data_IF_803411884067
#
_entry.id   IF_803411884067
#
_cell.length_a   1.000
_cell.length_b   1.000
_cell.length_c   1.000
_cell.angle_alpha   90.00
_cell.angle_beta   90.00
_cell.angle_gamma   90.00
#
_symmetry.space_group_name_H-M   'P 1'
#
loop_
_entity.id
_entity.type
_entity.pdbx_description
1 polymer ?
#
# COMPACT_ATOMS: atom_id res chain seq x y z
N UNK A 1 -6.48 -14.75 3.75
CA UNK A 1 -7.08 -13.36 4.45
C UNK A 1 -5.58 -12.95 4.70
N UNK A 2 -5.19 -11.49 3.74
CA UNK A 2 -3.87 -10.87 4.54
C UNK A 2 -4.43 -9.47 5.33
N UNK A 3 -3.21 -9.24 5.69
CA UNK A 3 -3.60 -8.24 6.87
C UNK A 3 -3.90 -6.88 5.89
N UNK A 4 -4.22 -5.76 6.94
CA UNK A 4 -4.86 -4.61 5.87
C UNK A 4 -3.65 -4.16 5.82
N UNK A 5 -3.15 -2.94 4.69
CA UNK A 5 -2.36 -2.11 4.77
C UNK A 5 -2.55 -0.52 5.33
N UNK A 6 -1.68 -0.07 5.64
CA UNK A 6 -2.18 0.80 6.04
C UNK A 6 -1.40 2.54 5.61
N UNK A 7 -1.80 3.81 5.72
CA UNK A 7 -0.64 4.70 5.90
C UNK A 7 1.11 4.20 6.85
N UNK A 8 2.05 4.66 6.20
CA UNK A 8 3.25 4.46 6.96
C UNK A 8 3.51 3.06 7.09
N UNK A 9 3.06 2.15 6.17
CA UNK A 9 3.42 0.80 5.83
C UNK A 9 4.11 1.05 5.34
N UNK A 10 5.25 -0.10 4.99
CA UNK A 10 6.55 -0.17 3.93
C UNK A 10 6.12 -1.17 2.66
N UNK A 11 6.73 -0.70 1.37
CA UNK A 11 6.98 -1.59 0.57
C UNK A 11 8.08 -1.55 0.07
N UNK A 12 8.28 -3.07 -0.73
CA UNK A 12 9.47 -2.57 -1.55
C UNK A 12 9.39 -2.38 -3.08
N UNK A 13 10.07 -2.21 -3.80
CA UNK A 13 10.40 -1.69 -5.06
C UNK A 13 11.51 -1.67 -5.83
N UNK A 14 11.60 -2.68 -6.58
CA UNK A 14 12.88 -3.38 -7.63
C UNK A 14 12.91 -2.33 -8.85
N UNK A 15 12.44 -1.44 -9.17
CA UNK A 15 12.18 -0.39 -10.44
C UNK A 15 13.87 0.31 -9.80
N UNK A 16 14.60 0.56 -11.24
CA UNK A 16 15.56 1.19 -11.03
C UNK A 16 14.80 2.78 -11.75
N UNK A 17 16.04 3.78 -11.33
CA UNK A 17 15.45 4.97 -12.51
C UNK A 17 17.13 5.02 -12.59
N UNK A 18 17.55 4.55 -13.84
CA UNK A 18 18.99 4.86 -14.26
C UNK A 18 19.59 3.52 -14.07
N UNK A 19 20.82 3.82 -12.81
CA UNK A 19 21.63 3.32 -12.12
C UNK A 19 20.91 3.31 -10.73
N UNK A 20 20.30 4.15 -10.21
CA UNK A 20 19.35 4.54 -8.99
C UNK A 20 18.39 3.47 -8.57
N UNK A 21 18.54 2.71 -7.71
CA UNK A 21 17.55 1.94 -7.12
C UNK A 21 16.86 2.04 -6.16
N UNK A 22 15.17 2.03 -6.80
CA UNK A 22 14.37 2.89 -5.86
C UNK A 22 14.06 2.09 -4.46
N UNK A 23 14.49 0.75 -3.99
CA UNK A 23 14.10 0.61 -2.68
C UNK A 23 13.16 0.36 -2.15
N UNK A 24 12.14 1.28 -1.74
CA UNK A 24 10.57 1.45 -1.56
C UNK A 24 10.50 2.24 -0.59
N UNK A 25 10.19 2.49 0.24
CA UNK A 25 9.99 3.27 1.12
C UNK A 25 8.31 2.84 2.08
N UNK A 26 7.62 3.85 3.03
CA UNK A 26 6.19 3.75 3.91
C UNK A 26 5.77 4.13 2.98
N UNK A 27 4.08 3.63 3.04
CA UNK A 27 2.47 4.24 2.33
C UNK A 27 2.63 5.88 2.85
N UNK A 28 2.58 7.18 2.04
CA UNK A 28 2.26 8.12 2.36
C UNK A 28 0.66 8.99 3.01
N UNK A 29 0.51 9.50 3.76
CA UNK A 29 -0.80 10.07 4.12
C UNK A 29 -1.48 10.91 2.96
N UNK A 30 -2.66 10.95 2.91
CA UNK A 30 -3.73 10.65 3.91
C UNK A 30 -4.00 8.90 4.01
N UNK A 31 -4.02 8.39 2.93
CA UNK A 31 -4.80 7.52 2.65
C UNK A 31 -5.89 7.59 2.62
N UNK A 32 -7.03 6.93 3.74
CA UNK A 32 -8.17 7.05 3.60
C UNK A 32 -8.80 7.53 5.15
N UNK A 33 -8.36 8.65 5.91
CA UNK A 33 -8.82 8.82 7.11
C UNK A 33 -9.70 8.79 7.48
N UNK A 34 -10.78 8.80 7.06
CA UNK A 34 -12.34 8.21 7.47
C UNK A 34 -12.08 6.93 7.78
N UNK A 35 -11.42 6.16 7.84
CA UNK A 35 -10.73 4.54 7.95
C UNK A 35 -9.99 4.37 8.45
N UNK A 36 -10.41 3.79 9.71
CA UNK A 36 -8.90 3.49 10.61
C UNK A 36 -8.36 2.19 10.60
N UNK A 37 -7.65 1.58 10.32
CA UNK A 37 -6.52 0.33 10.62
C UNK A 37 -6.02 0.51 11.75
N UNK A 38 -5.92 -0.07 12.90
CA UNK A 38 -4.92 0.15 14.22
C UNK A 38 -4.24 1.38 14.16
N UNK A 39 -5.58 2.29 14.00
CA UNK A 39 -5.28 4.05 14.69
C UNK A 39 -4.60 4.33 13.21
N UNK A 40 -4.04 3.73 12.66
CA UNK A 40 -3.50 4.63 11.39
C UNK A 40 -4.29 4.46 10.27
N UNK A 41 -4.75 5.91 9.33
CA UNK A 41 -5.53 5.77 7.93
C UNK A 41 -4.87 4.37 7.05
N UNK A 42 -6.25 3.83 6.24
CA UNK A 42 -6.25 2.51 5.33
C UNK A 42 -5.75 3.07 4.21
N UNK A 43 -4.99 1.58 3.63
CA UNK A 43 -4.39 2.16 2.38
C UNK A 43 -5.35 1.82 1.24
N UNK A 44 -5.62 2.38 -0.21
CA UNK A 44 -6.43 1.82 -1.27
C UNK A 44 -5.66 2.06 -2.31
N UNK A 45 -5.91 0.87 -3.30
CA UNK A 45 -5.75 1.23 -4.31
C UNK A 45 -5.29 2.68 -5.23
N UNK A 46 -4.80 3.27 -5.65
CA UNK A 46 -4.14 4.70 -6.18
C UNK A 46 -3.70 5.46 -5.00
N UNK A 47 -3.39 5.16 -3.62
CA UNK A 47 -2.49 5.51 -2.77
C UNK A 47 -1.41 5.74 -2.88
N UNK A 48 -0.41 6.72 -2.42
CA UNK A 48 0.63 6.83 -3.41
C UNK A 48 1.63 6.85 -1.74
N UNK A 49 2.88 5.79 -2.65
CA UNK A 49 3.68 5.16 -2.16
C UNK A 49 5.43 6.03 -2.18
N UNK A 50 5.82 5.82 -0.92
CA UNK A 50 7.31 6.79 -1.06
C UNK A 50 8.44 5.43 -1.64
N UNK A 51 8.66 6.50 -2.59
CA UNK A 51 9.90 5.43 -3.26
C UNK A 51 10.90 6.87 -4.30
N UNK A 52 12.14 5.98 -4.22
CA UNK A 52 12.93 6.78 -4.44
C UNK A 52 13.41 7.24 -6.44
N UNK A 53 13.31 8.76 -6.27
CA UNK A 53 12.67 8.80 -8.00
C UNK A 53 10.89 9.10 -7.90
N UNK A 54 10.64 8.61 -9.18
CA UNK A 54 8.64 9.38 -9.42
C UNK A 54 8.17 7.75 -8.05
N UNK A 55 6.83 8.64 -7.54
CA UNK A 55 6.35 7.93 -6.18
C UNK A 55 5.86 6.05 -7.01
N UNK A 56 5.60 5.92 -6.19
CA UNK A 56 4.79 4.39 -6.61
C UNK A 56 3.33 4.67 -5.91
N UNK A 57 2.65 3.69 -6.71
CA UNK A 57 1.00 3.82 -5.62
C UNK A 57 0.87 2.24 -5.88
N UNK A 58 0.06 2.24 -5.41
CA UNK A 58 -1.16 0.36 -4.62
C UNK A 58 -1.83 0.57 -6.23
N UNK A 59 -1.18 -1.16 -6.47
CA UNK A 59 -2.07 -1.29 -7.92
C UNK A 59 -2.71 -1.91 -7.74
N UNK A 60 -2.94 -3.00 -7.09
CA UNK A 60 -3.65 -4.19 -7.00
C UNK A 60 -4.34 -4.22 -4.97
N UNK A 61 -5.45 -4.55 -5.09
CA UNK A 61 -6.42 -4.81 -3.99
C UNK A 61 -7.40 -5.09 -3.68
N UNK A 62 -8.10 -5.95 -2.51
CA UNK A 62 -8.99 -6.54 -2.31
C UNK A 62 -10.25 -6.67 -3.39
N UNK A 63 -10.50 -7.86 -3.91
CA UNK A 63 -11.81 -8.28 -5.50
C UNK A 63 -12.98 -7.65 -4.53
N UNK A 64 -13.28 -7.59 -3.00
CA UNK A 64 -14.99 -7.45 -2.28
C UNK A 64 -15.10 -6.51 -1.49
N UNK A 65 -13.57 -5.99 -0.78
CA UNK A 65 -13.98 -4.96 0.43
C UNK A 65 -13.40 -3.36 -0.27
N UNK A 66 -14.37 -2.92 -0.42
CA UNK A 66 -13.63 -1.34 -0.71
C UNK A 66 -14.01 -0.24 0.66
N UNK A 67 -13.28 0.71 0.34
CA UNK A 67 -12.87 1.86 1.22
C UNK A 67 -12.96 3.15 0.88
N UNK A 68 -13.53 4.17 1.07
CA UNK A 68 -14.07 5.07 0.41
C UNK A 68 -13.81 4.66 -1.76
N UNK A 69 -14.48 3.92 -1.87
CA UNK A 69 -14.82 3.59 -3.44
C UNK A 69 -13.96 3.15 -3.57
N UNK A 70 -12.56 2.66 -3.19
CA UNK A 70 -11.55 2.00 -3.79
C UNK A 70 -11.21 0.46 -3.62
N UNK A 71 -10.80 -0.34 -3.72
CA UNK A 71 -10.35 -1.44 -3.16
C UNK A 71 -9.09 -1.39 -2.12
N UNK A 72 -9.70 -1.96 -1.21
CA UNK A 72 -8.68 -2.29 -0.04
C UNK A 72 -7.49 -2.67 -0.10
N UNK A 73 -5.82 -2.25 0.45
CA UNK A 73 -5.09 -2.37 -0.25
C UNK A 73 -4.26 -3.92 1.02
N UNK A 74 -3.40 -4.34 0.99
CA UNK A 74 -3.67 -5.22 1.79
C UNK A 74 -1.91 -5.96 1.77
N UNK A 75 -1.25 -6.32 2.95
CA UNK A 75 -0.05 -6.80 2.39
C UNK A 75 0.22 -8.24 1.28
N UNK A 76 1.21 -8.10 0.82
CA UNK A 76 1.72 -8.38 -0.48
C UNK A 76 0.58 -8.18 -1.71
N UNK A 77 -0.16 -7.00 -1.70
CA UNK A 77 -0.63 -6.20 -2.70
C UNK A 77 0.24 -5.18 -3.68
N UNK A 78 0.20 -5.52 -5.07
CA UNK A 78 1.05 -5.56 -5.98
C UNK A 78 1.49 -3.69 -6.28
N UNK A 79 2.40 -3.08 -6.51
CA UNK A 79 2.25 -1.79 -6.52
C UNK A 79 2.99 -1.59 -8.27
N UNK A 80 2.76 -0.32 -8.85
CA UNK A 80 2.78 -0.01 -9.71
C UNK A 80 3.91 -0.18 -10.60
N UNK A 81 4.87 -0.10 -9.76
CA UNK A 81 6.10 -0.01 -10.09
C UNK A 81 6.75 -1.65 -9.85
N UNK A 82 6.10 -2.65 -10.04
CA UNK A 82 6.30 -3.63 -9.65
C UNK A 82 7.11 -4.50 -8.16
N UNK A 83 6.51 -3.52 -7.21
CA UNK A 83 7.02 -4.27 -5.79
C UNK A 83 6.13 -4.53 -5.54
N UNK A 84 5.82 -5.02 -3.74
CA UNK A 84 4.93 -4.95 -2.92
C UNK A 84 4.94 -4.76 -1.21
N UNK A 85 3.22 -4.49 -1.03
CA UNK A 85 3.66 -4.26 0.26
C UNK A 85 3.99 -5.21 1.24
N UNK A 86 4.64 -4.56 2.32
CA UNK A 86 5.22 -5.71 3.10
C UNK A 86 5.06 -5.85 4.65
N UNK A 87 4.32 -4.83 4.99
CA UNK A 87 3.39 -4.56 6.48
C UNK A 87 2.17 -4.42 6.31
N UNK A 88 1.80 -5.10 7.31
CA UNK A 88 0.47 -4.44 7.44
C UNK A 88 -0.36 -4.83 8.99
N UNK A 89 -1.62 -4.06 9.42
CA UNK A 89 -1.92 -4.24 10.71
C UNK A 89 -2.63 -6.41 10.59
N UNK A 90 -1.88 -6.92 11.68
CA UNK A 90 -1.62 -8.39 11.91
C UNK A 90 -3.29 -8.78 12.70
N UNK A 91 -3.79 -7.56 13.23
CA UNK A 91 -4.86 -7.71 14.00
C UNK A 91 -6.56 -7.53 13.00
N UNK A 92 -6.05 -7.17 11.56
CA UNK A 92 -7.24 -6.96 11.14
C UNK A 92 -6.98 -7.53 9.63
N UNK A 93 -7.87 -8.38 9.29
CA UNK A 93 -7.63 -8.92 7.86
C UNK A 93 -8.79 -8.72 7.20
N UNK A 94 -8.26 -9.00 5.86
CA UNK A 94 -9.27 -8.30 5.12
C UNK A 94 -8.82 -9.39 3.39
N UNK A 95 -10.03 -9.66 3.21
CA UNK A 95 -10.19 -10.53 2.50
C UNK A 95 -9.96 -10.72 0.81
N UNK A 96 -10.58 -11.31 -0.42
CA UNK A 96 -10.21 -10.54 -1.32
C UNK A 96 -11.44 -10.22 -2.24
#
# INVERSE_FOLDING_TARGET
MPPAARASDMHVCPMLTGVVPHVGGPALPPGEPTVLIGGMPALRVGDILTCTGPPDTVAAGSGTVMIGSMPAARLGDQTAHGGSLILGCLTVMIGD
#
